data_IF_394459376877
#
_entry.id   IF_394459376877
#
_cell.length_a   1.000
_cell.length_b   1.000
_cell.length_c   1.000
_cell.angle_alpha   90.00
_cell.angle_beta   90.00
_cell.angle_gamma   90.00
#
_symmetry.space_group_name_H-M   'P 1'
#
loop_
_entity.id
_entity.type
_entity.pdbx_description
1 polymer ?
#
# COMPACT_ATOMS: atom_id res chain seq x y z
N UNK A 1 13.24 14.04 -20.69
CA UNK A 1 11.83 13.20 -20.05
C UNK A 1 11.54 12.22 -21.73
N UNK A 2 11.93 12.97 -23.10
CA UNK A 2 11.75 12.02 -24.34
C UNK A 2 12.02 10.39 -24.29
N UNK A 3 13.54 10.30 -23.51
CA UNK A 3 13.92 9.51 -24.67
C UNK A 3 13.63 7.67 -23.26
N UNK A 4 13.14 8.10 -22.44
CA UNK A 4 13.27 6.83 -21.60
C UNK A 4 11.68 5.76 -21.48
N UNK A 5 10.91 7.05 -22.60
CA UNK A 5 9.09 6.75 -22.79
C UNK A 5 9.82 5.57 -23.71
N UNK A 6 10.46 6.14 -25.15
CA UNK A 6 10.45 5.47 -25.81
C UNK A 6 11.52 3.57 -25.82
N UNK A 7 12.20 3.56 -25.26
CA UNK A 7 12.59 2.16 -24.83
C UNK A 7 11.73 1.46 -24.13
N UNK A 8 10.84 1.63 -23.16
CA UNK A 8 9.73 0.73 -22.57
C UNK A 8 8.80 0.76 -23.46
N UNK A 9 8.14 1.25 -24.53
CA UNK A 9 7.76 1.20 -25.90
C UNK A 9 7.81 0.15 -26.62
N UNK A 10 9.29 0.25 -27.10
CA UNK A 10 9.96 -1.00 -27.89
C UNK A 10 9.90 -2.10 -27.26
N UNK A 11 10.39 -2.35 -25.88
CA UNK A 11 10.04 -3.63 -25.10
C UNK A 11 8.46 -3.98 -24.48
N UNK A 12 7.37 -3.66 -24.86
CA UNK A 12 5.98 -3.73 -24.88
C UNK A 12 5.80 -3.67 -23.48
N UNK A 13 6.73 -3.23 -22.70
CA UNK A 13 6.57 -2.65 -21.30
C UNK A 13 5.41 -1.57 -21.04
N UNK A 14 4.59 -2.21 -20.23
CA UNK A 14 3.34 -1.47 -19.78
C UNK A 14 2.29 -1.07 -20.88
N UNK A 15 2.51 -2.01 -21.55
CA UNK A 15 0.97 -2.04 -22.84
C UNK A 15 -0.15 -3.02 -22.60
N UNK A 16 0.38 -3.86 -21.73
CA UNK A 16 -1.00 -4.73 -21.23
C UNK A 16 -1.02 -4.44 -20.03
N UNK A 17 -2.43 -4.99 -19.44
CA UNK A 17 -3.28 -5.06 -18.19
C UNK A 17 -3.21 -6.33 -17.72
N UNK A 18 -2.99 -6.71 -16.04
CA UNK A 18 -3.60 -7.82 -15.82
C UNK A 18 -4.58 -7.77 -15.77
N UNK A 19 -5.60 -6.35 -15.41
CA UNK A 19 -6.97 -6.68 -15.38
C UNK A 19 -7.43 -6.85 -13.76
N UNK A 20 -8.80 -6.78 -13.40
CA UNK A 20 -9.31 -7.41 -12.17
C UNK A 20 -9.70 -8.87 -12.50
N UNK A 21 -9.51 -9.60 -11.14
CA UNK A 21 -10.32 -10.35 -11.11
C UNK A 21 -11.26 -10.51 -10.62
N UNK A 22 -12.24 -11.33 -9.62
CA UNK A 22 -13.54 -11.62 -9.14
C UNK A 22 -13.72 -11.68 -7.61
N UNK A 23 -12.16 -11.49 -6.69
CA UNK A 23 -12.28 -11.72 -5.56
C UNK A 23 -11.45 -10.44 -4.87
N UNK A 24 -11.32 -9.62 -4.80
CA UNK A 24 -10.71 -8.57 -4.42
C UNK A 24 -10.57 -8.38 -2.90
N UNK A 25 -9.11 -7.73 -1.95
CA UNK A 25 -8.95 -7.57 -1.07
C UNK A 25 -8.50 -5.66 -1.06
N UNK A 26 -8.74 -5.54 -0.50
CA UNK A 26 -7.92 -3.62 0.27
C UNK A 26 -6.64 -3.95 0.69
N UNK A 27 -5.81 -3.50 0.95
CA UNK A 27 -4.63 -3.52 1.17
C UNK A 27 -4.03 -1.94 1.52
N UNK A 28 -4.49 -1.72 2.48
CA UNK A 28 -3.90 -0.01 2.76
C UNK A 28 -2.41 -0.23 4.47
N UNK A 29 -1.74 0.22 3.36
CA UNK A 29 -0.19 0.76 3.65
C UNK A 29 0.30 1.52 4.40
N UNK A 30 0.22 1.47 5.28
CA UNK A 30 0.73 2.19 6.75
C UNK A 30 0.76 3.52 6.64
N UNK A 31 -0.94 3.94 6.59
CA UNK A 31 -1.49 5.01 7.36
C UNK A 31 -1.66 4.96 8.38
N UNK A 32 -0.87 4.94 9.03
CA UNK A 32 -0.20 5.38 10.95
C UNK A 32 0.54 6.82 10.55
N UNK A 33 -0.11 7.26 12.12
CA UNK A 33 0.45 8.72 12.71
C UNK A 33 2.11 9.09 11.96
N UNK A 34 2.79 7.62 12.27
CA UNK A 34 4.44 8.03 12.00
C UNK A 34 4.41 8.97 10.10
N UNK A 35 3.62 8.46 9.80
CA UNK A 35 3.92 8.95 8.06
C UNK A 35 3.04 10.14 7.71
N UNK A 36 2.17 10.56 8.69
CA UNK A 36 0.73 10.83 8.64
C UNK A 36 0.52 12.20 9.34
N UNK A 37 1.09 12.42 10.36
CA UNK A 37 1.33 13.39 11.00
C UNK A 37 2.67 14.24 10.86
N UNK A 38 2.60 15.37 10.19
CA UNK A 38 3.63 16.29 9.61
C UNK A 38 4.60 16.84 11.13
N UNK A 39 3.91 16.85 12.41
CA UNK A 39 4.45 17.05 13.56
C UNK A 39 5.98 16.00 13.82
N UNK A 40 5.55 14.55 12.72
CA UNK A 40 6.94 13.57 12.98
C UNK A 40 7.78 13.87 11.51
N UNK A 41 9.05 13.70 12.22
CA UNK A 41 10.10 14.11 11.26
C UNK A 41 9.72 13.38 9.16
N UNK A 42 9.17 12.46 9.94
CA UNK A 42 9.03 11.39 8.49
C UNK A 42 7.25 11.56 8.29
N UNK A 43 6.61 12.10 9.12
CA UNK A 43 5.23 12.39 8.60
C UNK A 43 5.33 13.41 7.10
N UNK A 44 3.93 13.05 6.39
CA UNK A 44 3.82 14.30 5.34
C UNK A 44 2.23 14.60 5.23
N UNK A 45 1.42 15.59 4.49
CA UNK A 45 0.39 15.45 4.61
C UNK A 45 -0.29 14.98 3.21
N UNK A 46 -1.09 13.86 3.53
CA UNK A 46 -1.52 12.16 3.04
C UNK A 46 -3.37 12.55 3.05
N UNK A 47 -3.53 14.07 3.45
CA UNK A 47 -5.50 14.00 3.67
C UNK A 47 -5.93 13.78 2.27
N UNK A 48 -5.69 14.03 1.35
CA UNK A 48 -6.36 13.75 0.07
C UNK A 48 -6.03 11.91 -0.20
N UNK A 49 -4.87 11.71 0.80
CA UNK A 49 -4.75 10.13 0.09
C UNK A 49 -5.96 9.37 0.76
N UNK A 50 -5.63 9.99 2.36
CA UNK A 50 -7.03 8.88 3.59
C UNK A 50 -8.02 8.86 3.14
N UNK A 51 -8.60 10.37 2.58
CA UNK A 51 -9.82 10.27 2.13
C UNK A 51 -10.04 9.95 0.79
N UNK A 52 -9.17 9.64 0.11
CA UNK A 52 -9.34 8.39 -1.35
C UNK A 52 -9.61 7.62 -1.04
N UNK A 53 -8.68 7.07 0.15
CA UNK A 53 -8.55 5.34 0.17
C UNK A 53 -10.30 4.94 0.89
N UNK A 54 -10.25 6.22 2.02
CA UNK A 54 -11.55 5.30 3.08
C UNK A 54 -13.18 5.44 1.77
N UNK A 55 -13.01 6.31 0.86
CA UNK A 55 -13.95 6.15 -0.20
C UNK A 55 -14.16 4.89 -0.58
N UNK A 56 -13.20 4.62 -1.33
CA UNK A 56 -13.04 3.10 -1.77
C UNK A 56 -13.08 1.88 -0.57
N UNK A 57 -12.81 2.23 0.41
CA UNK A 57 -12.68 1.38 1.76
C UNK A 57 -14.04 0.94 2.05
N UNK A 58 -14.87 2.46 2.17
CA UNK A 58 -16.37 2.08 2.11
C UNK A 58 -16.96 1.36 1.51
N UNK A 59 -17.00 1.38 0.23
CA UNK A 59 -17.64 0.61 -0.90
C UNK A 59 -17.03 -0.85 -0.57
N UNK A 60 -15.91 -1.14 -0.53
CA UNK A 60 -15.15 -2.63 -0.16
C UNK A 60 -15.83 -3.49 1.04
N UNK A 61 -16.11 -2.34 2.05
CA UNK A 61 -16.96 -3.07 3.41
C UNK A 61 -18.46 -3.37 2.74
N UNK A 62 -19.03 -2.13 2.34
CA UNK A 62 -20.81 -2.58 1.75
C UNK A 62 -20.30 -3.93 0.78
N UNK A 63 -19.69 -4.41 -0.12
CA UNK A 63 -19.70 -5.68 -1.04
C UNK A 63 -19.28 -6.75 -0.44
N UNK A 64 -18.21 -6.43 0.49
CA UNK A 64 -17.74 -7.23 1.85
C UNK A 64 -16.43 -7.94 1.08
N UNK A 65 -16.30 -7.01 0.86
CA UNK A 65 -14.45 -7.37 0.06
C UNK A 65 -13.55 -7.20 1.51
N UNK A 66 -12.38 -8.03 1.88
CA UNK A 66 -11.85 -7.91 3.04
C UNK A 66 -10.64 -7.43 2.72
N UNK A 67 -10.63 -6.12 4.00
CA UNK A 67 -9.95 -4.97 3.85
C UNK A 67 -8.85 -5.36 4.88
N UNK A 68 -7.80 -5.06 4.52
CA UNK A 68 -6.19 -5.22 5.69
C UNK A 68 -5.44 -4.03 5.76
N UNK A 69 -5.38 -3.63 6.86
CA UNK A 69 -4.77 -2.17 7.40
C UNK A 69 -3.34 -2.49 7.66
N UNK A 70 -2.00 -2.20 7.42
CA UNK A 70 -1.01 -2.61 7.87
C UNK A 70 -0.10 -1.26 8.50
N UNK A 71 0.75 -1.48 9.18
CA UNK A 71 1.43 -0.88 10.22
C UNK A 71 3.03 -1.00 10.15
N UNK A 72 3.89 -0.43 10.57
CA UNK A 72 5.77 -0.64 10.52
C UNK A 72 5.42 -0.67 12.13
N UNK A 73 5.76 -1.92 13.04
CA UNK A 73 5.81 -2.01 14.27
C UNK A 73 7.29 -2.68 15.04
N UNK A 74 7.94 -2.35 15.67
CA UNK A 74 8.98 -3.13 16.00
C UNK A 74 8.70 -3.29 17.94
N UNK A 75 8.84 -4.43 18.07
CA UNK A 75 8.27 -4.98 19.11
C UNK A 75 9.64 -5.16 20.74
N UNK A 76 11.08 -5.10 19.25
CA UNK A 76 12.40 -5.41 20.31
C UNK A 76 12.18 -3.67 20.87
N UNK A 77 12.89 -4.24 22.29
CA UNK A 77 12.90 -2.37 23.22
C UNK A 77 14.35 -1.93 22.47
N UNK A 78 15.05 -1.97 21.83
CA UNK A 78 16.02 -1.35 20.59
C UNK A 78 15.70 -1.54 19.34
N UNK A 79 14.47 -2.14 18.63
CA UNK A 79 14.46 -2.49 17.55
C UNK A 79 15.72 -2.84 16.58
N UNK A 80 15.65 -4.44 17.23
CA UNK A 80 16.66 -5.03 16.34
C UNK A 80 16.10 -5.86 15.56
N UNK A 81 14.29 -5.92 15.81
CA UNK A 81 13.69 -6.68 14.80
C UNK A 81 13.59 -5.87 13.39
N UNK A 82 14.38 -4.78 13.44
CA UNK A 82 14.04 -3.60 11.91
C UNK A 82 15.13 -4.48 11.48
N UNK A 83 16.18 -5.20 11.99
CA UNK A 83 17.60 -5.28 11.48
C UNK A 83 18.54 -4.31 11.42
N UNK A 84 19.23 -3.77 9.74
CA UNK A 84 19.49 -2.78 9.31
C UNK A 84 18.65 -1.62 8.56
N UNK A 85 17.44 -1.75 8.38
CA UNK A 85 16.73 -0.43 8.50
C UNK A 85 16.89 0.50 9.35
N UNK A 86 16.83 0.53 10.09
CA UNK A 86 16.99 1.60 11.31
C UNK A 86 18.31 1.67 11.53
N UNK A 87 19.53 1.49 10.85
CA UNK A 87 20.72 1.97 10.94
C UNK A 87 20.72 3.03 9.50
N UNK A 88 19.76 2.85 8.28
CA UNK A 88 19.79 3.65 7.81
C UNK A 88 18.19 4.56 7.47
N UNK A 89 17.63 4.56 8.14
CA UNK A 89 16.52 5.05 8.68
C UNK A 89 15.83 5.14 9.98
N UNK A 90 16.86 6.02 10.83
CA UNK A 90 16.79 5.98 12.48
C UNK A 90 15.64 6.34 13.02
N UNK A 91 15.10 6.91 12.49
CA UNK A 91 13.38 7.33 13.41
C UNK A 91 12.67 6.66 13.10
N UNK A 92 12.32 5.75 12.16
CA UNK A 92 11.52 4.49 12.40
C UNK A 92 11.87 3.04 13.59
N UNK A 93 12.80 3.25 14.14
CA UNK A 93 13.10 2.84 15.68
C UNK A 93 12.48 3.56 16.61
N UNK A 94 11.13 4.54 16.59
CA UNK A 94 10.11 5.16 17.43
C UNK A 94 9.03 4.46 16.95
N UNK A 95 8.72 3.50 16.41
CA UNK A 95 7.63 3.22 15.83
C UNK A 95 7.34 1.72 16.92
N UNK A 96 7.19 2.24 17.91
CA UNK A 96 6.83 1.05 19.34
C UNK A 96 5.51 0.72 19.54
N UNK A 97 5.01 -0.23 20.05
CA UNK A 97 3.79 -0.64 21.01
C UNK A 97 3.80 0.64 21.96
N UNK A 98 2.36 0.99 21.98
CA UNK A 98 2.01 2.07 22.38
C UNK A 98 2.55 3.29 22.48
N UNK A 99 3.22 3.58 21.34
CA UNK A 99 3.91 4.90 20.74
C UNK A 99 2.48 5.24 19.71
N UNK A 100 2.42 6.86 19.65
CA UNK A 100 1.20 7.39 18.72
C UNK A 100 1.71 6.38 17.14
N UNK A 101 2.83 7.14 17.00
CA UNK A 101 3.66 6.49 15.97
C UNK A 101 2.68 5.47 15.04
N UNK A 102 3.14 4.21 15.94
CA UNK A 102 1.80 2.99 15.02
C UNK A 102 0.87 3.12 15.15
N UNK A 103 -0.13 4.09 15.47
CA UNK A 103 -1.50 4.16 15.28
C UNK A 103 -2.25 4.59 14.17
N UNK A 104 -3.06 3.32 13.59
CA UNK A 104 -3.44 4.05 12.22
C UNK A 104 -4.23 5.39 12.77
N UNK A 105 -4.08 6.26 11.53
CA UNK A 105 -4.67 7.69 11.71
C UNK A 105 -6.48 7.69 12.03
N UNK A 106 -6.84 8.53 12.74
CA UNK A 106 -8.21 8.78 13.13
C UNK A 106 -9.15 8.93 12.06
N UNK A 107 -8.08 9.38 11.17
CA UNK A 107 -9.07 9.77 9.71
C UNK A 107 -9.33 8.68 8.80
N UNK A 108 -8.98 7.25 9.63
CA UNK A 108 -9.18 6.41 8.39
C UNK A 108 -10.53 5.96 9.00
N UNK A 109 -10.87 5.19 8.16
CA UNK A 109 -12.27 4.23 8.16
C UNK A 109 -12.31 2.54 8.45
N UNK A 110 -11.74 2.37 9.44
CA UNK A 110 -11.34 1.12 9.74
C UNK A 110 -12.56 0.62 10.48
N UNK A 111 -13.10 -0.12 10.16
CA UNK A 111 -14.10 -1.03 10.18
C UNK A 111 -13.96 -2.30 11.33
N UNK A 112 -15.00 -2.44 11.89
CA UNK A 112 -14.49 -3.94 12.65
C UNK A 112 -13.96 -5.24 12.62
N UNK A 113 -14.07 -5.73 11.42
CA UNK A 113 -13.95 -6.56 10.74
C UNK A 113 -12.58 -6.87 9.81
N UNK A 114 -12.08 -5.44 9.75
CA UNK A 114 -11.02 -4.92 9.06
C UNK A 114 -9.76 -5.87 10.00
N UNK A 115 -8.86 -6.43 9.27
CA UNK A 115 -7.56 -7.12 9.32
C UNK A 115 -6.03 -5.94 9.86
N UNK A 116 -6.12 -6.01 10.96
CA UNK A 116 -4.80 -5.50 11.05
C UNK A 116 -3.65 -5.80 11.16
N UNK A 117 -2.20 -5.92 10.29
CA UNK A 117 -1.63 -6.49 10.23
C UNK A 117 -0.07 -5.53 10.98
N UNK A 118 0.78 -6.22 11.94
CA UNK A 118 2.06 -5.31 12.34
C UNK A 118 3.24 -6.03 11.81
N UNK A 119 3.81 -5.10 10.51
CA UNK A 119 4.83 -5.82 10.10
C UNK A 119 6.33 -4.99 10.50
N UNK A 120 7.13 -5.42 10.12
CA UNK A 120 8.94 -5.32 10.30
C UNK A 120 9.68 -4.52 8.96
N UNK A 121 8.95 -5.31 7.67
CA UNK A 121 9.47 -4.42 7.06
C UNK A 121 8.79 -3.88 5.55
N UNK A 122 9.61 -3.46 4.77
CA UNK A 122 8.77 -2.34 3.75
C UNK A 122 7.39 -3.42 2.88
N UNK A 123 7.48 -4.20 2.70
CA UNK A 123 6.34 -5.26 2.11
C UNK A 123 5.27 -5.68 3.25
N UNK A 124 4.23 -5.86 2.53
CA UNK A 124 3.13 -6.27 3.54
C UNK A 124 3.00 -7.53 3.58
N UNK A 125 3.82 -8.16 2.66
CA UNK A 125 4.03 -9.49 2.35
C UNK A 125 4.90 -10.08 3.46
N UNK A 126 6.44 -9.76 3.37
CA UNK A 126 7.35 -9.65 3.96
C UNK A 126 6.77 -10.36 5.40
N UNK A 127 7.50 -12.15 5.83
CA UNK A 127 6.67 -11.97 7.46
C UNK A 127 5.86 -11.85 8.08
N UNK A 128 4.63 -11.66 7.22
CA UNK A 128 3.58 -11.06 7.81
C UNK A 128 2.75 -12.81 7.16
N UNK A 129 1.08 -12.94 7.83
CA UNK A 129 0.44 -13.84 7.74
C UNK A 129 -0.20 -13.12 6.22
N UNK A 130 -0.31 -11.96 5.75
CA UNK A 130 -1.19 -11.65 4.74
C UNK A 130 -1.33 -12.48 3.49
N UNK A 131 -0.30 -13.04 3.08
CA UNK A 131 -0.40 -13.55 1.45
C UNK A 131 -1.44 -15.64 2.17
N UNK A 132 -1.29 -16.11 3.50
CA UNK A 132 -1.60 -16.74 3.86
C UNK A 132 -3.57 -16.69 3.98
N UNK A 133 -3.55 -15.67 4.77
CA UNK A 133 -4.88 -15.13 4.26
C UNK A 133 -5.51 -15.01 3.50
N UNK A 134 -4.90 -14.32 2.61
CA UNK A 134 -5.64 -13.73 1.42
C UNK A 134 -5.86 -15.24 0.69
N UNK A 135 -5.18 -16.02 0.37
CA UNK A 135 -5.01 -17.39 -0.13
C UNK A 135 -6.22 -18.21 0.38
N UNK A 136 -6.29 -17.78 2.27
CA UNK A 136 -7.68 -18.83 2.44
C UNK A 136 -8.52 -18.34 2.43
N UNK A 137 -9.45 -16.62 2.47
CA UNK A 137 -10.09 -16.03 1.57
C UNK A 137 -10.25 -16.24 -0.22
N UNK A 138 -9.57 -17.11 -0.36
CA UNK A 138 -9.47 -16.89 -2.34
C UNK A 138 -9.55 -15.55 -2.60
N UNK A 139 -8.66 -14.67 -2.20
CA UNK A 139 -8.44 -13.87 -3.14
C UNK A 139 -8.01 -13.61 -4.14
N UNK A 140 -8.04 -13.42 -5.22
CA UNK A 140 -7.43 -13.22 -7.09
C UNK A 140 -6.90 -11.80 -6.85
N UNK A 141 -7.08 -10.74 -6.29
CA UNK A 141 -6.75 -9.53 -6.95
C UNK A 141 -6.52 -8.86 -5.55
N UNK A 142 -5.70 -7.80 -5.64
CA UNK A 142 -5.04 -7.09 -4.64
C UNK A 142 -5.16 -5.52 -4.87
N UNK A 143 -5.47 -4.92 -4.15
CA UNK A 143 -5.32 -3.21 -4.43
C UNK A 143 -5.41 -2.66 -3.46
N UNK A 144 -3.94 -1.98 -3.78
CA UNK A 144 -2.87 -1.40 -3.42
C UNK A 144 -3.13 0.00 -2.68
N UNK A 145 -3.13 0.47 -1.37
CA UNK A 145 -3.48 2.00 -1.20
C UNK A 145 -2.51 2.29 -0.18
N UNK A 146 -2.43 3.31 0.39
CA UNK A 146 -1.56 4.22 1.55
C UNK A 146 -0.38 4.94 1.11
N UNK A 147 0.83 4.53 1.38
CA UNK A 147 1.90 4.93 1.64
C UNK A 147 3.11 4.00 2.31
N UNK A 148 4.22 4.52 1.91
CA UNK A 148 5.08 5.62 0.37
C UNK A 148 4.81 5.04 -0.39
N UNK A 149 4.88 5.47 -1.75
CA UNK A 149 4.67 5.06 -2.94
C UNK A 149 6.06 4.41 -3.21
N UNK A 150 6.67 5.27 -3.08
CA UNK A 150 8.17 5.23 -3.30
C UNK A 150 8.76 3.81 -2.61
N UNK A 151 8.28 3.43 -1.44
CA UNK A 151 8.64 2.29 -0.18
C UNK A 151 7.51 1.01 -0.08
N UNK A 152 7.03 1.32 1.12
CA UNK A 152 6.14 0.31 1.24
C UNK A 152 5.14 -0.35 0.22
N UNK A 153 4.63 0.95 -0.85
CA UNK A 153 3.51 0.43 -1.34
C UNK A 153 4.34 -0.17 -2.30
N UNK A 154 5.73 0.43 -2.86
CA UNK A 154 6.03 -0.70 -3.97
C UNK A 154 6.39 -1.99 -3.84
N UNK A 155 6.92 -2.04 -2.62
CA UNK A 155 7.25 -3.32 -2.27
C UNK A 155 6.26 -3.99 -1.72
N UNK A 156 4.77 -3.65 -1.51
CA UNK A 156 3.84 -4.72 -1.32
C UNK A 156 3.39 -5.19 -2.53
N UNK A 157 3.22 -4.40 -3.76
CA UNK A 157 3.24 -4.29 -5.36
C UNK A 157 4.06 -5.42 -5.69
N UNK A 158 5.24 -5.35 -5.52
CA UNK A 158 6.49 -6.26 -6.24
C UNK A 158 5.57 -7.64 -5.93
N UNK A 159 5.72 -7.44 -4.01
CA UNK A 159 5.56 -9.16 -3.63
C UNK A 159 3.97 -9.36 -3.77
N UNK A 160 3.22 -9.06 -4.08
CA UNK A 160 1.98 -8.96 -4.45
C UNK A 160 1.72 -9.78 -5.81
N UNK A 161 2.91 -9.22 -6.93
CA UNK A 161 2.78 -9.61 -7.98
C UNK A 161 3.46 -10.64 -8.42
N UNK A 162 4.53 -11.00 -7.28
CA UNK A 162 5.55 -12.39 -7.33
C UNK A 162 4.78 -13.02 -6.61
N UNK A 163 3.66 -13.07 -5.64
CA UNK A 163 2.80 -14.32 -5.09
C UNK A 163 1.73 -14.60 -6.11
N UNK A 164 1.35 -13.89 -6.98
CA UNK A 164 0.53 -14.08 -8.36
C UNK A 164 -0.89 -13.25 -8.58
N UNK A 165 -0.71 -12.87 -7.66
CA UNK A 165 -2.25 -11.61 -7.64
C UNK A 165 -2.17 -10.63 -8.59
N UNK A 166 -3.50 -10.14 -9.10
CA UNK A 166 -3.35 -8.99 -10.20
C UNK A 166 -3.86 -8.02 -9.12
N UNK A 167 -2.66 -7.28 -8.96
CA UNK A 167 -2.35 -5.89 -8.33
C UNK A 167 -2.63 -4.86 -8.84
N UNK A 168 -4.04 -4.18 -8.35
CA UNK A 168 -4.38 -2.87 -8.61
C UNK A 168 -3.48 -1.78 -8.33
N UNK A 169 -3.78 -0.84 -8.29
CA UNK A 169 -2.72 0.54 -7.49
C UNK A 169 -4.14 2.02 -8.30
N UNK A 170 -4.55 2.10 -7.28
CA UNK A 170 -5.56 3.38 -6.98
C UNK A 170 -4.34 4.79 -7.04
N UNK A 171 -4.08 5.79 -8.24
CA UNK A 171 -3.35 6.74 -8.77
C UNK A 171 -3.73 7.56 -7.45
N UNK A 172 -4.73 7.76 -6.95
CA UNK A 172 -4.68 9.01 -6.15
C UNK A 172 -5.18 8.59 -4.73
N UNK A 173 -4.79 7.18 -4.10
CA UNK A 173 -5.14 6.40 -3.27
C UNK A 173 -3.99 6.15 -2.72
N UNK A 174 -2.68 6.72 -3.29
CA UNK A 174 -1.62 6.10 -3.09
C UNK A 174 -0.84 7.06 -2.72
N UNK A 175 0.52 7.83 -1.70
CA UNK A 175 1.06 9.29 -1.93
C UNK A 175 2.72 8.62 -1.43
N UNK A 176 3.38 10.01 -1.17
CA UNK A 176 4.27 9.91 -0.98
C UNK A 176 5.20 11.21 -0.45
N UNK A 177 6.12 11.22 0.43
CA UNK A 177 6.45 12.67 0.78
C UNK A 177 7.24 13.65 -0.22
N UNK A 178 7.22 13.05 -1.18
CA UNK A 178 7.92 13.53 -2.13
C UNK A 178 7.16 13.71 -3.81
N UNK A 179 6.58 14.30 -4.75
CA UNK A 179 5.91 14.19 -5.92
C UNK A 179 6.98 13.80 -6.88
N UNK A 180 7.85 13.69 -6.98
CA UNK A 180 9.26 13.54 -8.14
C UNK A 180 9.14 11.95 -7.39
N UNK A 181 8.98 11.47 -6.12
CA UNK A 181 9.53 10.09 -6.03
C UNK A 181 7.95 9.07 -6.28
N UNK A 182 6.87 9.75 -5.73
CA UNK A 182 5.64 9.05 -6.05
C UNK A 182 5.32 9.20 -7.90
N UNK A 183 5.64 10.35 -8.60
CA UNK A 183 5.10 9.75 -9.85
C UNK A 183 6.27 8.59 -10.67
N UNK A 184 7.72 8.59 -9.87
CA UNK A 184 8.44 8.39 -11.01
C UNK A 184 8.00 6.56 -10.71
N UNK A 185 7.76 6.18 -9.31
CA UNK A 185 7.17 5.06 -8.92
C UNK A 185 5.93 4.40 -8.95
N UNK A 186 4.65 5.73 -9.34
CA UNK A 186 3.98 5.11 -10.05
C UNK A 186 4.17 4.70 -11.85
N UNK A 187 4.98 5.32 -12.28
CA UNK A 187 5.25 5.28 -13.26
C UNK A 187 5.82 3.76 -13.85
N UNK A 188 6.90 3.88 -12.76
CA UNK A 188 7.34 2.26 -13.24
C UNK A 188 6.84 0.92 -12.11
N UNK A 189 5.96 0.78 -11.86
CA UNK A 189 5.01 0.46 -11.18
C UNK A 189 3.90 0.07 -12.09
N UNK A 190 3.51 0.67 -12.79
CA UNK A 190 2.57 0.50 -14.46
C UNK A 190 2.69 -0.45 -15.56
N UNK A 191 4.33 0.09 -15.53
CA UNK A 191 4.81 -0.81 -16.66
C UNK A 191 5.57 -2.02 -16.26
N UNK A 192 5.56 -2.60 -14.77
CA UNK A 192 6.15 -3.92 -14.66
C UNK A 192 5.75 -4.73 -13.62
N UNK A 193 4.60 -4.24 -12.77
CA UNK A 193 4.16 -5.09 -11.39
C UNK A 193 2.79 -5.20 -11.12
N UNK A 194 1.99 -3.91 -11.59
CA UNK A 194 0.56 -3.62 -11.41
C UNK A 194 -0.21 -3.02 -12.27
N UNK A 195 -1.16 -2.75 -12.60
CA UNK A 195 -2.16 -2.05 -12.79
C UNK A 195 -2.20 -0.92 -12.24
N UNK A 196 -2.22 0.59 -13.05
CA UNK A 196 -2.31 1.73 -12.13
C UNK A 196 -3.24 2.29 -12.56
N UNK A 197 -4.46 2.33 -11.96
CA UNK A 197 -5.73 2.92 -12.28
C UNK A 197 -5.96 3.92 -11.81
N UNK A 198 -7.13 4.85 -12.35
CA UNK A 198 -7.94 5.49 -12.14
C UNK A 198 -8.97 4.97 -10.86
N UNK A 199 -8.84 5.76 -9.90
CA UNK A 199 -9.87 5.75 -8.43
C UNK A 199 -11.41 5.10 -8.92
N UNK A 200 -11.63 6.25 -9.55
CA UNK A 200 -13.01 5.85 -10.32
C UNK A 200 -13.26 4.20 -10.96
N UNK A 201 -12.38 4.05 -11.99
CA UNK A 201 -12.60 2.74 -12.81
C UNK A 201 -12.49 1.55 -11.64
N UNK A 202 -11.62 1.80 -10.03
CA UNK A 202 -11.74 0.61 -9.27
C UNK A 202 -12.67 0.99 -8.42
N UNK A 203 -13.01 2.22 -8.31
CA UNK A 203 -14.71 1.90 -7.61
C UNK A 203 -15.65 1.62 -8.11
N UNK A 204 -15.95 1.60 -9.60
CA UNK A 204 -17.00 1.06 -10.38
C UNK A 204 -16.76 -0.42 -10.35
N UNK A 205 -15.40 -1.33 -10.42
CA UNK A 205 -15.44 -2.95 -10.28
C UNK A 205 -15.90 -2.72 -8.92
N UNK A 206 -15.59 -2.23 -7.77
CA UNK A 206 -15.74 -2.54 -6.75
C UNK A 206 -17.29 -2.67 -6.41
N UNK A 207 -18.04 -1.96 -6.85
CA UNK A 207 -19.78 -1.62 -7.09
C UNK A 207 -20.28 -3.05 -7.61
N UNK A 208 -19.41 -3.39 -8.75
CA UNK A 208 -19.84 -4.31 -9.41
C UNK A 208 -20.31 -6.14 -8.95
N UNK A 209 -19.47 -5.78 -7.54
CA UNK A 209 -19.22 -7.45 -6.88
C UNK A 209 -20.00 -8.39 -6.80
#
# INVERSE_FOLDING_TARGET
>A
MSDRTNVYDEAQMGRNRVGYGKWPAVVVVDLQYGETDESHPMGSDLSDVIANTNDLVDIAHEKGAPVFWTRVVYTHPDAADAGLWTKKVPLIAEWKPGSRWVEIDDRCHVGNDDHILDKRHASSFHETELDSMLTSMGCDTVIVTGCSTSACVRSTVDDASAHGYRTIVPETCVGDRSDEQHEAHLWDLDRKFADVEPVDAVETYLRGL
#
